data_IF_217134569700
#
_entry.id   IF_217134569700
#
_cell.length_a   1.000
_cell.length_b   1.000
_cell.length_c   1.000
_cell.angle_alpha   90.00
_cell.angle_beta   90.00
_cell.angle_gamma   90.00
#
_symmetry.space_group_name_H-M   'P 1'
#
loop_
_entity.id
_entity.type
_entity.pdbx_description
1 polymer ?
#
# COMPACT_ATOMS: atom_id res chain seq x y z
N UNK A 1 -1.36 -1.73 -26.16
CA UNK A 1 -2.89 -1.90 -26.87
C UNK A 1 -3.27 -1.92 -25.53
N UNK A 2 -3.84 -0.76 -24.67
CA UNK A 2 -4.82 -1.26 -23.32
C UNK A 2 -6.69 -1.40 -24.14
N UNK A 3 -6.47 -2.91 -24.24
CA UNK A 3 -7.84 -3.32 -24.43
C UNK A 3 -9.44 -2.64 -23.79
N UNK A 4 -9.90 -2.23 -24.29
CA UNK A 4 -11.62 -1.93 -24.03
C UNK A 4 -12.34 -2.11 -23.13
N UNK A 5 -11.49 -2.99 -22.17
CA UNK A 5 -11.79 -3.87 -21.26
C UNK A 5 -12.18 -3.53 -19.35
N UNK A 6 -12.03 -2.13 -20.07
CA UNK A 6 -11.94 -1.51 -18.18
C UNK A 6 -13.46 -0.45 -18.03
N UNK A 7 -14.01 -1.11 -19.33
CA UNK A 7 -15.45 0.25 -19.74
C UNK A 7 -16.62 -0.27 -19.35
N UNK A 8 -16.58 -2.06 -19.21
CA UNK A 8 -18.08 -2.42 -18.98
C UNK A 8 -18.13 -2.54 -17.49
N UNK A 9 -19.34 -2.25 -17.09
CA UNK A 9 -20.05 -2.11 -15.98
C UNK A 9 -20.52 -3.75 -15.70
N UNK A 10 -20.35 -4.64 -15.84
CA UNK A 10 -20.68 -5.67 -15.94
C UNK A 10 -19.46 -7.24 -15.67
N UNK A 11 -18.31 -5.94 -15.43
CA UNK A 11 -17.52 -6.95 -14.61
C UNK A 11 -17.35 -7.11 -13.17
N UNK A 12 -17.22 -8.41 -12.31
CA UNK A 12 -17.04 -8.51 -11.00
C UNK A 12 -16.03 -8.52 -10.39
N UNK A 13 -15.90 -8.11 -9.16
CA UNK A 13 -14.32 -8.17 -8.52
C UNK A 13 -14.81 -8.74 -7.32
N UNK A 14 -13.23 -9.47 -6.62
CA UNK A 14 -13.30 -9.56 -5.31
C UNK A 14 -12.06 -8.72 -4.86
N UNK A 15 -11.92 -8.71 -3.87
CA UNK A 15 -10.36 -8.47 -2.68
C UNK A 15 -10.62 -9.51 -2.00
N UNK A 16 -8.94 -10.10 -1.85
CA UNK A 16 -8.56 -11.44 -1.49
C UNK A 16 -7.09 -11.04 -1.10
N UNK A 17 -6.83 -11.44 0.07
CA UNK A 17 -5.47 -11.30 0.95
C UNK A 17 -5.17 -13.01 1.29
N UNK A 18 -6.27 -13.46 0.74
CA UNK A 18 -5.46 -15.12 1.71
C UNK A 18 -4.56 -15.78 -0.09
N UNK A 19 -4.05 -16.82 0.03
CA UNK A 19 -3.55 -17.80 -1.20
C UNK A 19 -5.31 -18.29 -1.67
N UNK A 20 -5.14 -18.69 -2.91
CA UNK A 20 -6.09 -19.04 -3.99
C UNK A 20 -6.85 -20.22 -3.24
N UNK A 21 -8.00 -19.98 -2.88
CA UNK A 21 -8.25 -21.91 -2.64
C UNK A 21 -10.47 -22.31 -3.10
N UNK A 22 -10.46 -23.08 -3.92
CA UNK A 22 -11.38 -23.20 -4.93
C UNK A 22 -12.39 -23.18 -4.06
N UNK A 23 -12.44 -23.63 -2.70
CA UNK A 23 -14.00 -23.63 -1.57
C UNK A 23 -14.31 -22.59 -1.58
N UNK A 24 -13.67 -21.11 -2.06
CA UNK A 24 -13.77 -20.63 -1.84
C UNK A 24 -14.04 -19.11 -2.87
N UNK A 25 -13.80 -19.53 -4.04
CA UNK A 25 -13.70 -18.99 -5.47
C UNK A 25 -15.29 -18.47 -5.62
N UNK A 26 -15.59 -17.31 -5.88
CA UNK A 26 -16.80 -16.43 -6.07
C UNK A 26 -16.77 -16.30 -7.67
N UNK A 27 -16.49 -16.81 -8.29
CA UNK A 27 -16.15 -16.73 -9.89
C UNK A 27 -16.32 -15.57 -10.15
N UNK A 28 -15.75 -14.51 -9.58
CA UNK A 28 -15.57 -13.23 -10.26
C UNK A 28 -14.64 -13.12 -11.40
N UNK A 29 -14.57 -12.27 -12.02
CA UNK A 29 -13.56 -11.97 -13.45
C UNK A 29 -12.67 -11.75 -12.94
N UNK A 30 -12.07 -10.65 -12.07
CA UNK A 30 -11.08 -10.31 -11.33
C UNK A 30 -10.65 -10.96 -9.88
N UNK A 31 -9.90 -10.40 -9.04
CA UNK A 31 -9.12 -10.22 -8.21
C UNK A 31 -8.07 -9.01 -7.68
N UNK A 32 -8.21 -8.55 -7.03
CA UNK A 32 -7.58 -7.48 -6.21
C UNK A 32 -7.07 -8.07 -5.29
N UNK A 33 -5.24 -8.69 -5.61
CA UNK A 33 -4.41 -9.41 -4.63
C UNK A 33 -4.17 -8.39 -3.70
N UNK A 34 -4.58 -8.30 -2.64
CA UNK A 34 -4.26 -7.69 -1.46
C UNK A 34 -2.76 -7.64 -0.98
N UNK A 35 -2.26 -6.88 0.03
CA UNK A 35 -0.98 -6.78 0.25
C UNK A 35 0.30 -6.96 -0.15
N UNK A 36 1.48 -6.22 0.39
CA UNK A 36 2.59 -6.30 -0.01
C UNK A 36 3.95 -7.30 0.67
N UNK A 37 3.18 -8.74 1.07
CA UNK A 37 3.72 -9.54 1.39
C UNK A 37 4.73 -10.20 0.82
N UNK A 38 5.61 -11.32 1.40
CA UNK A 38 6.72 -11.61 0.37
C UNK A 38 5.85 -12.93 -0.43
N UNK A 39 4.63 -13.79 -0.36
CA UNK A 39 4.18 -14.37 -0.68
C UNK A 39 3.02 -13.59 -2.11
N UNK A 40 3.13 -12.24 -2.19
CA UNK A 40 2.69 -11.96 -2.90
C UNK A 40 2.50 -11.96 -4.37
N UNK A 41 3.90 -12.40 -5.07
CA UNK A 41 4.20 -12.69 -6.75
C UNK A 41 3.05 -14.64 -6.67
N UNK A 42 3.89 -15.68 -5.55
CA UNK A 42 2.91 -16.34 -5.46
C UNK A 42 1.12 -16.45 -5.56
N UNK A 43 0.79 -15.41 -4.86
CA UNK A 43 -0.85 -15.42 -5.04
C UNK A 43 -1.21 -15.35 -6.23
N UNK A 44 -0.52 -14.07 -6.76
CA UNK A 44 -1.23 -13.34 -8.45
C UNK A 44 -1.05 -14.54 -9.13
N UNK A 45 0.14 -15.42 -9.29
CA UNK A 45 0.20 -16.81 -10.18
C UNK A 45 -0.61 -17.58 -10.07
N UNK A 46 -0.88 -18.02 -8.76
CA UNK A 46 -1.97 -18.83 -8.61
C UNK A 46 -3.39 -18.37 -8.65
N UNK A 47 -3.72 -17.51 -8.59
CA UNK A 47 -5.52 -16.52 -9.06
C UNK A 47 -5.02 -16.63 -10.89
N UNK A 48 -3.96 -16.22 -11.47
CA UNK A 48 -4.14 -16.13 -12.69
C UNK A 48 -4.19 -17.82 -13.67
N UNK A 49 -3.85 -18.69 -12.70
CA UNK A 49 -3.65 -20.08 -13.09
C UNK A 49 -4.88 -20.79 -13.35
N UNK A 50 -5.86 -19.87 -12.23
CA UNK A 50 -7.13 -20.70 -12.06
C UNK A 50 -7.72 -19.56 -13.03
N UNK A 51 -7.60 -19.04 -13.94
CA UNK A 51 -8.29 -17.53 -15.01
C UNK A 51 -8.73 -16.41 -14.62
N UNK A 52 -8.13 -16.00 -13.71
CA UNK A 52 -8.57 -14.60 -12.89
C UNK A 52 -7.72 -13.58 -13.94
N UNK A 53 -8.65 -12.51 -14.41
CA UNK A 53 -7.71 -11.17 -14.07
C UNK A 53 -7.38 -11.18 -12.62
N UNK A 54 -5.91 -10.83 -12.73
CA UNK A 54 -4.98 -9.91 -11.69
C UNK A 54 -4.76 -8.35 -11.86
N UNK A 55 -5.40 -8.04 -10.31
CA UNK A 55 -5.27 -6.60 -9.69
C UNK A 55 -4.23 -6.69 -8.40
N UNK A 56 -3.62 -5.82 -8.52
CA UNK A 56 -2.57 -5.48 -6.27
C UNK A 56 -3.77 -4.60 -6.15
N UNK A 57 -3.92 -4.69 -4.90
CA UNK A 57 -4.38 -3.75 -3.93
C UNK A 57 -3.54 -3.26 -2.89
N UNK A 58 -3.49 -2.34 -2.89
CA UNK A 58 -2.39 -1.93 -1.38
C UNK A 58 -2.56 -1.02 -0.81
N UNK A 59 -2.37 -0.53 0.85
CA UNK A 59 -2.62 0.63 1.58
C UNK A 59 -1.24 1.49 0.77
N UNK A 60 -1.49 2.54 0.71
CA UNK A 60 -0.43 4.02 0.66
C UNK A 60 0.47 4.80 1.35
N UNK A 61 -0.52 4.35 2.86
CA UNK A 61 -0.42 5.27 4.19
C UNK A 61 0.06 4.54 5.01
N UNK A 62 -0.59 3.73 4.72
CA UNK A 62 -0.03 2.50 6.50
C UNK A 62 -0.29 1.11 5.87
N UNK A 63 0.58 0.21 6.48
CA UNK A 63 0.45 -1.05 5.80
C UNK A 63 1.64 -1.97 6.98
N UNK A 64 2.16 -3.00 6.96
CA UNK A 64 3.14 -4.05 7.96
C UNK A 64 4.29 -3.60 7.12
N UNK A 65 4.84 -2.24 7.70
CA UNK A 65 6.28 -1.50 6.78
C UNK A 65 7.18 -1.97 7.54
N UNK A 66 7.32 -3.06 8.62
CA UNK A 66 8.30 -3.17 9.81
C UNK A 66 9.98 -3.13 8.85
N UNK A 67 9.81 -3.93 8.16
CA UNK A 67 11.35 -3.85 7.11
C UNK A 67 12.32 -2.80 7.00
N UNK A 68 11.07 -1.55 6.47
CA UNK A 68 11.01 0.04 6.48
C UNK A 68 11.88 0.89 7.34
N UNK A 69 10.38 0.71 8.37
CA UNK A 69 10.45 1.35 9.72
C UNK A 69 11.72 1.39 10.92
N UNK A 70 11.81 0.06 10.70
CA UNK A 70 13.48 -0.38 11.45
C UNK A 70 14.30 -0.46 10.43
N UNK A 71 14.45 -0.36 9.42
CA UNK A 71 15.64 -0.33 9.04
C UNK A 71 16.08 -1.57 8.16
N UNK A 72 15.50 -2.30 7.84
CA UNK A 72 15.90 -3.67 7.03
C UNK A 72 16.22 -3.15 6.02
N UNK A 73 15.28 -2.59 5.18
CA UNK A 73 15.18 -2.15 3.72
C UNK A 73 16.82 -1.69 3.26
N UNK A 74 17.01 -0.66 4.00
CA UNK A 74 18.48 0.56 3.60
C UNK A 74 19.43 1.01 4.44
N UNK A 75 19.00 0.35 5.64
CA UNK A 75 20.36 0.56 6.65
C UNK A 75 19.40 1.35 7.58
N UNK A 76 18.76 2.27 7.45
CA UNK A 76 18.23 2.86 8.34
C UNK A 76 16.56 3.28 8.70
N UNK A 77 16.30 3.55 10.32
CA UNK A 77 15.39 3.58 10.94
C UNK A 77 14.27 4.98 9.86
N UNK A 78 13.29 4.55 9.51
CA UNK A 78 12.43 5.58 9.39
C UNK A 78 11.23 5.40 9.67
N UNK A 79 10.90 5.84 11.16
CA UNK A 79 10.23 5.90 12.27
C UNK A 79 9.87 7.21 12.31
N UNK A 80 10.91 8.37 11.58
CA UNK A 80 10.86 10.03 11.53
C UNK A 80 10.07 10.51 10.51
N UNK A 81 9.69 9.27 9.89
CA UNK A 81 9.06 9.70 8.69
C UNK A 81 7.44 9.02 8.72
N UNK A 82 6.97 8.73 9.96
CA UNK A 82 5.27 9.01 10.60
C UNK A 82 5.00 9.82 10.36
N UNK A 83 3.64 10.22 10.56
CA UNK A 83 2.82 11.23 10.50
C UNK A 83 2.66 11.42 12.27
N UNK A 84 2.84 12.70 12.94
CA UNK A 84 2.71 13.02 14.16
C UNK A 84 2.05 13.77 14.35
N UNK A 85 1.01 13.44 15.80
CA UNK A 85 0.35 14.80 16.11
C UNK A 85 1.32 16.48 16.41
N UNK A 86 0.54 17.01 17.48
CA UNK A 86 1.46 18.45 17.49
C UNK A 86 2.18 18.24 18.61
N UNK A 87 1.88 16.79 19.64
CA UNK A 87 2.78 16.39 20.91
C UNK A 87 4.29 15.54 20.14
N UNK A 88 4.49 15.23 19.14
CA UNK A 88 5.44 14.33 18.72
C UNK A 88 5.05 12.56 18.69
N UNK A 89 4.23 12.48 18.78
CA UNK A 89 3.16 11.31 19.09
C UNK A 89 3.02 10.30 17.53
N UNK A 90 2.96 9.42 17.14
CA UNK A 90 2.60 8.69 15.84
C UNK A 90 1.62 8.38 15.63
N UNK A 91 0.57 8.97 14.43
CA UNK A 91 -0.06 8.74 14.69
C UNK A 91 -0.61 7.26 13.61
N UNK A 92 -0.94 5.99 14.86
CA UNK A 92 -1.07 4.93 14.55
C UNK A 92 -2.68 4.96 13.47
N UNK A 93 -2.58 3.25 12.84
CA UNK A 93 -3.75 2.84 12.09
C UNK A 93 -4.95 2.09 13.23
N UNK A 94 -5.79 2.29 12.98
CA UNK A 94 -7.05 1.89 14.30
C UNK A 94 -7.80 2.72 14.66
N UNK A 95 -8.82 2.59 14.77
CA UNK A 95 -9.89 3.53 15.76
C UNK A 95 -10.46 3.24 16.77
N UNK A 96 -10.16 2.47 17.40
CA UNK A 96 -10.81 1.94 18.75
C UNK A 96 -9.18 1.06 19.38
N UNK A 97 -8.60 0.04 18.15
CA UNK A 97 -7.41 0.05 18.70
C UNK A 97 -6.19 0.26 18.30
N UNK A 98 -5.86 0.98 18.51
CA UNK A 98 -4.38 1.35 17.70
C UNK A 98 -3.70 0.12 17.50
N UNK A 99 -3.01 0.05 16.59
CA UNK A 99 -2.14 -1.03 15.79
C UNK A 99 -0.71 -0.59 16.12
N UNK A 100 0.22 -0.27 17.50
CA UNK A 100 1.51 0.39 17.60
C UNK A 100 2.15 0.29 16.51
N UNK A 101 2.53 -0.98 15.71
CA UNK A 101 3.57 -0.75 15.15
C UNK A 101 3.22 -0.29 13.35
N UNK A 102 1.86 -0.07 13.60
CA UNK A 102 1.25 0.51 11.95
C UNK A 102 1.26 1.83 12.09
N UNK A 103 2.38 2.99 11.78
CA UNK A 103 2.03 4.43 11.70
C UNK A 103 1.32 4.66 10.21
N UNK A 104 0.55 5.70 10.11
CA UNK A 104 0.21 6.71 9.11
C UNK A 104 1.97 7.28 8.60
N UNK A 105 2.15 7.34 7.34
CA UNK A 105 3.56 7.58 7.01
C UNK A 105 3.45 9.00 5.72
N UNK A 106 4.28 9.64 5.97
CA UNK A 106 4.33 10.80 5.15
C UNK A 106 4.68 10.28 3.93
N UNK A 107 3.99 10.87 2.60
CA UNK A 107 4.57 10.39 1.41
C UNK A 107 5.67 11.43 0.82
N UNK A 108 7.13 10.64 1.55
CA UNK A 108 8.33 10.92 1.15
C UNK A 108 8.95 10.40 0.13
N UNK A 109 9.97 10.43 -0.86
CA UNK A 109 10.69 10.47 -2.23
C UNK A 109 11.05 8.67 -1.66
N UNK A 110 11.77 8.52 -0.04
CA UNK A 110 12.39 6.99 0.18
C UNK A 110 11.03 5.97 0.04
N UNK A 111 10.18 6.84 1.18
CA UNK A 111 8.85 5.60 1.12
C UNK A 111 8.09 5.66 0.32
N UNK A 112 8.03 6.26 -1.11
CA UNK A 112 7.90 5.90 -2.41
C UNK A 112 8.97 5.11 -3.46
N UNK A 113 9.86 5.20 -2.70
CA UNK A 113 11.05 4.14 -3.34
C UNK A 113 11.14 2.45 -3.00
N UNK A 114 10.29 2.91 -1.33
CA UNK A 114 10.25 1.33 -0.78
C UNK A 114 8.85 1.13 -1.52
N UNK A 115 8.07 1.66 -1.40
CA UNK A 115 6.85 0.96 -2.29
C UNK A 115 6.74 0.43 -3.06
N UNK A 116 7.25 1.33 -4.33
CA UNK A 116 7.83 0.95 -5.78
C UNK A 116 8.60 -1.01 -5.27
N UNK A 117 9.62 -0.61 -4.62
CA UNK A 117 10.60 -1.85 -4.65
C UNK A 117 9.50 -3.17 -4.00
N UNK A 118 8.05 -2.61 -3.45
CA UNK A 118 7.45 -4.12 -2.99
C UNK A 118 6.32 -4.23 -3.81
N UNK A 119 6.01 -3.33 -4.76
CA UNK A 119 5.05 -3.74 -6.10
C UNK A 119 5.78 -4.01 -7.07
N UNK A 120 6.50 -4.28 -7.51
CA UNK A 120 7.39 -4.37 -8.97
C UNK A 120 7.73 -5.84 -9.10
N UNK A 121 7.24 -6.80 -7.69
CA UNK A 121 7.14 -8.10 -8.02
C UNK A 121 5.86 -8.37 -8.45
N UNK A 122 4.92 -7.85 -7.95
CA UNK A 122 3.22 -7.50 -8.83
C UNK A 122 3.24 -7.52 -10.28
N UNK A 123 4.26 -6.17 -10.44
CA UNK A 123 4.06 -5.87 -12.09
C UNK A 123 4.81 -6.75 -12.99
N UNK A 124 5.96 -7.47 -12.51
CA UNK A 124 6.74 -8.47 -13.28
C UNK A 124 6.05 -9.91 -12.90
N UNK A 125 4.85 -10.20 -12.12
CA UNK A 125 3.91 -11.09 -12.53
C UNK A 125 2.76 -10.65 -13.46
N UNK A 126 3.18 -9.51 -14.00
CA UNK A 126 1.96 -8.95 -15.09
C UNK A 126 0.58 -8.66 -14.45
N UNK A 127 0.11 -7.86 -13.00
CA UNK A 127 -0.87 -7.43 -12.55
C UNK A 127 -1.57 -6.38 -13.90
N UNK A 128 -2.73 -6.36 -14.20
CA UNK A 128 -3.65 -5.40 -14.65
C UNK A 128 -3.65 -4.34 -14.79
N UNK A 129 -3.43 -3.68 -13.33
CA UNK A 129 -4.37 -2.75 -12.40
C UNK A 129 -3.99 -2.59 -11.01
N UNK A 130 -2.89 -1.76 -10.27
CA UNK A 130 -3.09 -1.43 -8.92
C UNK A 130 -3.76 -0.12 -8.67
N UNK A 131 -4.70 -0.95 -7.73
CA UNK A 131 -5.71 -0.25 -6.87
C UNK A 131 -4.91 0.33 -5.58
N UNK A 132 -4.47 1.74 -5.38
CA UNK A 132 -3.81 2.48 -4.21
C UNK A 132 -4.85 2.82 -3.28
N UNK A 133 -5.20 1.95 -2.11
CA UNK A 133 -6.04 2.53 -1.33
C UNK A 133 -5.32 3.30 -0.06
N UNK A 134 -6.66 4.18 0.54
CA UNK A 134 -5.97 4.81 1.91
C UNK A 134 -5.57 5.98 1.41
N UNK A 135 -5.03 7.15 0.93
CA UNK A 135 -3.72 7.84 0.40
C UNK A 135 -4.33 8.85 1.87
N UNK A 136 -4.30 8.55 3.23
CA UNK A 136 -4.62 8.90 4.35
C UNK A 136 -3.82 9.97 4.67
N UNK A 137 -4.15 11.29 4.87
CA UNK A 137 -3.42 12.39 5.84
C UNK A 137 -4.19 12.79 6.79
N UNK A 138 -4.20 12.56 8.28
CA UNK A 138 -5.02 13.41 9.17
C UNK A 138 -4.90 14.50 9.60
N UNK A 139 -5.83 15.25 9.80
CA UNK A 139 -6.13 16.64 9.95
C UNK A 139 -5.38 16.71 11.59
N UNK A 140 -5.04 15.90 12.40
CA UNK A 140 -4.23 16.06 13.49
C UNK A 140 -3.23 16.13 13.29
N UNK A 141 -2.26 15.68 12.29
CA UNK A 141 -1.38 15.29 11.65
C UNK A 141 -0.68 16.16 10.80
N UNK A 142 0.92 15.99 10.45
CA UNK A 142 1.46 17.06 9.96
C UNK A 142 1.79 18.13 11.11
N UNK A 143 2.58 17.19 11.93
CA UNK A 143 3.56 18.13 12.96
C UNK A 143 5.35 17.23 13.00
N UNK A 144 5.49 15.89 12.00
CA UNK A 144 6.56 15.33 12.09
C UNK A 144 7.72 16.65 11.27
N UNK A 145 8.96 16.04 11.35
CA UNK A 145 10.08 16.80 10.42
C UNK A 145 9.96 16.77 9.00
N UNK A 146 10.04 15.15 8.74
CA UNK A 146 9.84 14.61 7.47
C UNK A 146 8.34 15.71 6.45
N UNK A 147 7.11 15.88 7.32
CA UNK A 147 6.42 16.34 6.50
C UNK A 147 6.56 17.94 6.40
N UNK A 148 7.23 18.45 7.37
CA UNK A 148 7.75 19.83 7.18
C UNK A 148 8.65 20.31 6.00
N UNK A 149 9.21 19.30 6.03
CA UNK A 149 10.38 19.02 4.90
C UNK A 149 9.88 19.05 3.39
N UNK A 150 8.75 17.88 3.41
CA UNK A 150 7.72 17.73 1.87
C UNK A 150 7.33 18.84 1.66
N UNK A 151 6.41 19.52 2.84
CA UNK A 151 5.43 20.62 2.45
C UNK A 151 6.09 21.97 1.94
N UNK A 152 7.60 22.02 2.12
CA UNK A 152 8.78 23.47 2.29
C UNK A 152 8.81 23.18 1.04
N UNK A 153 9.31 22.19 0.13
CA UNK A 153 9.57 21.56 -0.83
C UNK A 153 8.76 21.94 -2.07
N UNK A 154 7.54 21.14 -1.93
CA UNK A 154 6.34 21.10 -2.36
C UNK A 154 5.56 22.76 -2.83
N UNK A 155 5.42 23.54 -1.52
CA UNK A 155 5.27 24.88 -1.57
C UNK A 155 5.78 26.49 -1.32
N UNK A 156 7.29 25.68 -1.36
CA UNK A 156 8.63 26.80 -1.24
C UNK A 156 8.68 28.24 0.12
N UNK A 157 7.60 27.61 1.37
CA UNK A 157 7.35 27.80 2.22
C UNK A 157 7.28 26.98 3.70
N UNK A 158 7.60 28.03 5.03
CA UNK A 158 7.19 26.93 5.92
C UNK A 158 6.19 26.41 7.01
N UNK A 159 5.85 25.81 6.65
CA UNK A 159 4.55 24.81 7.34
C UNK A 159 4.16 25.51 8.90
#
# INVERSE_FOLDING_TARGET
MITDRNRSSEYTGVQDSAPYAEEYSLQSDFVMVYGLDNDLAGRIREYRKHGYITHLMTGISWGDYQDYLNGSFDGRSHWDEAQTDRNGHPVLHGFNVPCPDVPYMVPTDAFADYLISKIKPAIDEGVNDIHMEEPEFWAHSGYSDAFRREYRIYYGEDW
#
